data_IF_267296431709
#
_entry.id   IF_267296431709
#
_cell.length_a   1.000
_cell.length_b   1.000
_cell.length_c   1.000
_cell.angle_alpha   90.00
_cell.angle_beta   90.00
_cell.angle_gamma   90.00
#
_symmetry.space_group_name_H-M   'P 1'
#
loop_
_entity.id
_entity.type
_entity.pdbx_description
1 polymer ?
#
# COMPACT_ATOMS: atom_id res chain seq x y z
N UNK A 1 8.75 -4.62 -9.12
CA UNK A 1 7.66 -5.02 -9.61
C UNK A 1 6.75 -3.97 -10.38
N UNK A 2 6.40 -4.37 -11.52
CA UNK A 2 5.39 -3.70 -12.14
C UNK A 2 3.89 -3.87 -11.82
N UNK A 3 3.09 -3.38 -11.55
CA UNK A 3 1.72 -3.39 -11.54
C UNK A 3 0.60 -2.99 -12.28
N UNK A 4 -0.19 -3.61 -13.34
CA UNK A 4 -1.28 -2.74 -13.89
C UNK A 4 -1.90 -1.67 -13.42
N UNK A 5 -2.86 -1.32 -14.19
CA UNK A 5 -3.33 0.54 -13.98
C UNK A 5 -4.82 -0.42 -13.22
N UNK A 6 -5.13 -1.92 -13.37
CA UNK A 6 -6.31 -2.03 -12.54
C UNK A 6 -6.16 -2.44 -11.42
N UNK A 7 -4.92 -2.72 -10.46
CA UNK A 7 -4.09 -3.45 -9.60
C UNK A 7 -4.00 -2.25 -8.88
N UNK A 8 -3.26 -1.22 -9.25
CA UNK A 8 -3.27 -0.24 -8.75
C UNK A 8 -4.69 0.84 -8.61
N UNK A 9 -5.57 0.78 -8.96
CA UNK A 9 -6.96 0.97 -8.70
C UNK A 9 -7.45 0.47 -7.66
N UNK A 10 -7.11 -1.10 -7.40
CA UNK A 10 -7.81 -1.85 -6.20
C UNK A 10 -7.09 -1.20 -5.08
N UNK A 11 -5.84 -1.25 -5.17
CA UNK A 11 -4.89 -0.73 -3.67
C UNK A 11 -5.03 0.84 -3.83
N UNK A 12 -5.36 1.31 -4.40
CA UNK A 12 -6.15 2.32 -3.82
C UNK A 12 -7.66 2.95 -3.48
N UNK A 13 -8.37 1.97 -3.97
CA UNK A 13 -9.56 1.88 -3.18
C UNK A 13 -10.04 1.67 -2.14
N UNK A 14 -8.97 1.01 -1.49
CA UNK A 14 -8.29 0.42 -0.29
C UNK A 14 -8.07 1.63 0.58
N UNK A 15 -7.42 2.70 0.35
CA UNK A 15 -6.94 3.89 1.17
C UNK A 15 -8.05 5.02 1.28
N UNK A 16 -8.79 4.81 -0.26
CA UNK A 16 -10.33 5.92 0.15
C UNK A 16 -10.72 5.48 0.65
N UNK A 17 -11.29 3.83 1.32
CA UNK A 17 -12.65 3.74 2.03
C UNK A 17 -12.15 4.13 3.45
N UNK A 18 -10.46 4.46 3.83
CA UNK A 18 -10.05 4.59 5.04
C UNK A 18 -10.03 5.99 5.02
N UNK A 19 -10.31 7.08 4.56
CA UNK A 19 -10.28 8.59 4.09
C UNK A 19 -8.00 8.46 4.49
N UNK A 20 -7.43 7.39 4.04
CA UNK A 20 -5.88 7.54 4.03
C UNK A 20 -5.54 9.03 2.94
N UNK A 21 -4.80 10.16 3.45
CA UNK A 21 -4.47 10.98 2.68
C UNK A 21 -3.42 10.48 1.48
N UNK A 22 -3.69 10.96 0.57
CA UNK A 22 -2.53 10.41 -0.77
C UNK A 22 -1.13 10.84 -0.34
N UNK A 23 -0.51 11.83 0.39
CA UNK A 23 0.51 12.03 0.89
C UNK A 23 0.97 11.00 1.56
N UNK A 24 0.11 9.93 2.58
CA UNK A 24 -0.06 8.73 3.28
C UNK A 24 0.15 7.52 2.49
N UNK A 25 -0.72 7.83 1.61
CA UNK A 25 -1.27 6.74 0.71
C UNK A 25 -0.05 6.01 -0.34
N UNK A 26 0.71 7.42 -1.13
CA UNK A 26 1.90 6.90 -1.82
C UNK A 26 3.04 6.49 -1.52
N UNK A 27 3.39 6.60 -0.30
CA UNK A 27 4.30 5.82 0.25
C UNK A 27 4.01 4.12 0.76
N UNK A 28 3.19 4.73 1.71
CA UNK A 28 2.43 3.12 1.78
C UNK A 28 2.40 2.59 0.80
N UNK A 29 1.66 2.29 -0.65
CA UNK A 29 1.46 1.47 -1.72
C UNK A 29 2.94 1.29 -2.23
N UNK A 30 3.94 2.42 -2.60
CA UNK A 30 5.30 1.90 -3.05
C UNK A 30 6.09 1.41 -2.25
N UNK A 31 5.76 0.85 -0.45
CA UNK A 31 6.31 0.00 0.12
C UNK A 31 5.96 -1.00 -0.32
N UNK A 32 4.47 -1.10 -0.22
CA UNK A 32 4.00 -2.77 -0.43
C UNK A 32 4.09 -3.41 -1.50
N UNK A 33 4.15 -2.26 -2.55
CA UNK A 33 4.43 -3.25 -4.17
C UNK A 33 6.19 -3.02 -4.48
N UNK A 34 6.95 -1.97 -4.25
CA UNK A 34 8.29 -2.04 -5.34
C UNK A 34 9.31 -2.47 -3.42
N UNK A 35 8.74 -2.44 -2.57
CA UNK A 35 9.92 -2.76 -1.50
C UNK A 35 11.12 -1.30 -1.32
N UNK A 36 10.00 -0.26 -1.12
CA UNK A 36 10.86 1.00 -1.37
C UNK A 36 10.87 1.61 0.45
N UNK A 37 11.78 1.98 0.91
CA UNK A 37 11.46 2.62 2.74
C UNK A 37 10.93 3.78 2.59
N UNK A 38 9.83 3.96 3.52
CA UNK A 38 8.37 4.73 3.37
C UNK A 38 9.18 5.86 4.18
N UNK A 39 10.77 5.63 4.57
CA UNK A 39 10.79 7.04 5.63
C UNK A 39 10.49 6.95 7.04
N UNK A 40 11.25 7.80 7.57
CA UNK A 40 11.36 7.38 9.43
C UNK A 40 9.82 7.16 9.71
N UNK A 41 8.86 8.43 9.60
CA UNK A 41 7.80 8.55 10.14
C UNK A 41 6.88 7.38 10.21
N UNK A 42 7.03 7.00 9.02
CA UNK A 42 6.19 6.13 8.22
C UNK A 42 6.62 4.43 9.01
N UNK A 43 7.69 4.57 8.98
CA UNK A 43 8.87 2.86 9.18
C UNK A 43 8.27 2.71 10.73
N UNK A 44 8.26 3.89 11.21
CA UNK A 44 7.89 3.92 12.62
C UNK A 44 6.47 3.49 12.76
N UNK A 45 5.41 4.01 12.13
CA UNK A 45 4.28 3.62 12.00
C UNK A 45 4.17 1.89 11.88
N UNK A 46 4.68 1.74 11.19
CA UNK A 46 4.60 0.18 10.36
C UNK A 46 4.91 -0.81 11.48
N UNK A 47 6.39 -0.02 12.48
CA UNK A 47 7.21 -1.22 13.30
C UNK A 47 6.00 -0.74 14.74
N UNK A 48 4.79 -0.09 14.64
CA UNK A 48 4.02 -0.09 16.07
C UNK A 48 5.00 0.56 17.11
N UNK A 49 5.91 1.65 16.43
CA UNK A 49 6.42 2.66 17.43
C UNK A 49 5.75 3.94 17.51
N UNK A 50 4.65 4.01 18.13
CA UNK A 50 3.68 4.94 17.71
C UNK A 50 3.99 6.59 18.59
N UNK A 51 5.16 6.23 19.39
CA UNK A 51 5.58 7.62 20.23
C UNK A 51 6.75 8.19 19.18
N UNK A 52 7.88 7.40 18.34
CA UNK A 52 8.35 7.68 17.73
C UNK A 52 7.84 8.07 16.43
N UNK A 53 6.79 7.43 15.67
CA UNK A 53 5.93 8.00 14.42
C UNK A 53 5.12 9.49 14.48
N UNK A 54 4.62 9.77 15.68
CA UNK A 54 4.18 10.74 16.01
C UNK A 54 5.57 12.35 16.74
N UNK A 55 6.73 11.83 16.84
CA UNK A 55 7.38 12.62 16.94
C UNK A 55 8.32 13.08 15.84
N UNK A 56 8.01 12.31 14.92
CA UNK A 56 8.81 12.28 13.93
C UNK A 56 7.60 12.91 12.61
N UNK A 57 6.33 13.18 12.72
CA UNK A 57 5.77 13.88 11.81
C UNK A 57 6.03 15.31 11.61
N UNK A 58 5.22 15.65 10.10
CA UNK A 58 5.44 16.98 10.07
C UNK A 58 4.24 17.84 10.91
N UNK A 59 4.25 18.85 11.74
CA UNK A 59 3.21 19.31 11.97
C UNK A 59 2.02 19.58 11.34
N UNK A 60 2.12 19.36 9.85
CA UNK A 60 0.57 19.45 9.54
C UNK A 60 0.24 18.59 9.50
N UNK A 61 0.43 16.97 9.53
CA UNK A 61 0.20 16.16 9.67
C UNK A 61 -1.08 16.25 11.03
N UNK A 62 -2.06 15.76 10.76
CA UNK A 62 -3.24 15.42 12.03
C UNK A 62 -3.40 14.10 12.20
N UNK A 63 -3.80 13.64 13.63
CA UNK A 63 -3.57 13.05 14.31
C UNK A 63 -4.74 12.03 13.82
N UNK A 64 -5.73 12.84 12.92
CA UNK A 64 -7.15 12.44 12.59
C UNK A 64 -6.74 11.22 11.28
N UNK A 65 -5.67 11.80 10.56
CA UNK A 65 -4.90 11.04 9.07
C UNK A 65 -3.91 9.59 9.65
N UNK A 66 -3.63 10.01 10.81
CA UNK A 66 -3.00 8.95 11.19
C UNK A 66 -3.68 7.30 11.79
N UNK A 67 -4.72 7.74 12.30
CA UNK A 67 -5.92 7.16 12.71
C UNK A 67 -6.37 6.46 12.08
N UNK A 68 -6.33 7.07 10.54
CA UNK A 68 -7.19 6.61 9.28
C UNK A 68 -6.03 5.00 8.79
N UNK A 69 -5.24 5.91 8.74
CA UNK A 69 -3.76 5.37 8.61
C UNK A 69 -3.45 3.70 9.30
N UNK A 70 -3.71 3.91 10.56
CA UNK A 70 -3.92 2.84 11.22
C UNK A 70 -5.15 1.97 11.08
N UNK A 71 -6.18 2.49 10.88
CA UNK A 71 -7.18 1.85 10.59
C UNK A 71 -6.91 0.79 9.04
N UNK A 72 -6.28 1.52 7.96
CA UNK A 72 -6.22 0.77 7.02
C UNK A 72 -5.05 -0.54 7.05
N UNK A 73 -4.31 0.16 7.80
CA UNK A 73 -2.70 -1.14 7.93
C UNK A 73 -3.67 -2.00 9.16
N UNK A 74 -4.60 -2.42 9.58
CA UNK A 74 -4.94 -3.09 10.65
C UNK A 74 -6.16 -3.87 9.58
N UNK A 75 -6.89 -3.12 8.96
CA UNK A 75 -8.04 -3.86 7.86
C UNK A 75 -7.47 -4.36 6.25
N UNK A 76 -6.10 -3.77 5.93
CA UNK A 76 -6.04 -4.26 4.63
C UNK A 76 -4.58 -4.58 4.74
N UNK A 77 -3.92 -4.31 5.39
CA UNK A 77 -2.22 -4.93 5.40
C UNK A 77 -1.88 -6.16 4.76
N UNK A 78 -1.14 -6.81 4.46
CA UNK A 78 -0.71 -8.08 5.15
C UNK A 78 0.06 -8.05 5.89
N UNK A 79 0.01 -9.13 6.87
CA UNK A 79 0.53 -9.51 8.31
C UNK A 79 2.07 -8.80 8.52
N UNK A 80 2.66 -9.30 7.06
CA UNK A 80 3.87 -9.93 6.95
C UNK A 80 4.74 -8.77 6.55
N UNK A 81 3.62 -7.57 6.56
CA UNK A 81 4.33 -5.84 6.42
C UNK A 81 4.23 -4.76 7.77
N UNK A 82 3.99 -5.69 8.41
CA UNK A 82 3.93 -4.21 9.37
C UNK A 82 4.03 -5.68 11.29
N UNK A 83 4.19 -4.53 11.96
CA UNK A 83 3.90 -4.94 13.70
C UNK A 83 5.43 -4.75 13.93
N UNK A 84 6.34 -4.68 13.71
CA UNK A 84 7.92 -4.22 14.07
C UNK A 84 9.19 -3.99 13.09
N UNK A 85 10.22 -3.77 13.66
CA UNK A 85 11.06 -3.07 12.95
C UNK A 85 11.54 -4.08 12.07
N UNK A 86 11.51 -5.45 12.18
CA UNK A 86 12.29 -6.64 11.76
C UNK A 86 10.88 -7.15 10.60
N UNK A 87 9.96 -6.90 11.02
CA UNK A 87 8.93 -7.40 9.81
C UNK A 87 8.89 -6.29 8.73
N UNK A 88 9.23 -4.93 8.58
CA UNK A 88 9.41 -4.01 7.72
C UNK A 88 10.79 -4.27 7.04
N UNK A 89 11.51 -4.63 7.50
CA UNK A 89 13.00 -4.58 7.01
C UNK A 89 13.09 -6.15 6.24
N UNK A 90 12.06 -7.55 6.78
CA UNK A 90 11.85 -8.36 5.90
C UNK A 90 11.29 -8.02 4.95
N UNK A 91 9.95 -6.96 4.78
CA UNK A 91 8.91 -6.82 3.62
C UNK A 91 9.92 -6.24 2.75
N UNK A 92 10.62 -5.42 3.17
CA UNK A 92 11.62 -4.29 2.28
C UNK A 92 12.57 -5.54 1.10
N UNK A 93 12.98 -5.98 1.73
CA UNK A 93 13.84 -7.49 1.50
C UNK A 93 13.67 -9.14 0.74
N UNK A 94 12.32 -8.06 0.40
CA UNK A 94 11.46 -9.50 -0.23
C UNK A 94 11.99 -9.86 -1.90
N UNK A 95 11.63 -10.74 -2.66
CA UNK A 95 11.72 -10.61 -3.70
C UNK A 95 10.72 -9.52 -4.26
N UNK A 96 10.44 -9.37 -5.96
CA UNK A 96 9.68 -8.54 -6.34
C UNK A 96 8.72 -9.81 -6.87
N UNK A 97 8.78 -10.98 -6.70
CA UNK A 97 7.30 -12.56 -6.89
C UNK A 97 6.90 -12.82 -5.40
N UNK A 98 7.80 -12.78 -4.35
CA UNK A 98 7.17 -12.86 -2.92
C UNK A 98 6.21 -11.87 -2.31
N UNK A 99 6.46 -10.54 -2.85
CA UNK A 99 5.60 -9.69 -2.64
C UNK A 99 4.63 -9.63 -3.39
N UNK A 100 4.48 -10.02 -4.72
CA UNK A 100 3.55 -10.04 -5.71
C UNK A 100 2.62 -10.89 -5.04
N UNK A 101 2.96 -12.31 -4.51
CA UNK A 101 2.36 -13.33 -4.19
C UNK A 101 1.43 -13.26 -2.77
N UNK A 102 2.03 -12.58 -2.01
CA UNK A 102 1.35 -11.44 -1.15
C UNK A 102 0.39 -10.80 -0.80
N UNK A 103 0.74 -10.03 -1.73
CA UNK A 103 -0.21 -8.87 -2.24
C UNK A 103 -1.52 -9.38 -2.98
N UNK A 104 -1.27 -10.88 -4.14
CA UNK A 104 -2.32 -11.32 -4.63
C UNK A 104 -3.28 -12.19 -3.73
N UNK A 105 -2.92 -12.59 -2.75
CA UNK A 105 -3.18 -13.54 -1.51
C UNK A 105 -4.33 -13.09 -0.94
N UNK A 106 -3.74 -11.49 -0.93
CA UNK A 106 -4.71 -10.84 0.22
C UNK A 106 -5.33 -10.03 -0.38
N UNK A 107 -5.61 -9.94 -1.67
CA UNK A 107 -6.67 -9.62 -2.89
C UNK A 107 -6.03 -8.08 -2.73
N UNK A 108 -5.30 -7.45 -2.52
CA UNK A 108 -4.47 -5.95 -2.48
C UNK A 108 -4.42 -5.44 -4.07
N UNK A 109 -4.22 -6.35 -4.87
CA UNK A 109 -3.67 -6.17 -6.10
C UNK A 109 -4.48 -7.96 -6.99
N UNK A 110 -4.92 -7.49 -8.56
CA UNK A 110 -4.92 -8.50 -9.33
C UNK A 110 -4.75 -9.72 -9.29
N UNK A 111 -4.83 -10.33 -9.81
CA UNK A 111 -3.57 -12.22 -10.54
C UNK A 111 -3.22 -11.77 -11.60
N UNK A 112 -2.20 -12.17 -12.25
CA UNK A 112 -1.94 -12.15 -13.46
C UNK A 112 -3.45 -12.72 -14.55
N UNK A 113 -3.73 -13.48 -13.95
CA UNK A 113 -4.97 -14.43 -14.78
C UNK A 113 -6.35 -13.15 -14.78
N UNK A 114 -6.89 -12.62 -13.47
CA UNK A 114 -7.58 -11.98 -13.77
C UNK A 114 -7.46 -10.42 -13.95
N UNK A 115 -6.22 -10.01 -14.78
CA UNK A 115 -5.56 -8.39 -15.13
C UNK A 115 -5.88 -8.67 -16.57
N UNK A 116 -5.45 -9.96 -16.94
CA UNK A 116 -5.70 -10.90 -18.72
C UNK A 116 -7.27 -10.86 -19.17
N UNK A 117 -7.89 -10.98 -17.92
CA UNK A 117 -9.53 -11.06 -18.28
C UNK A 117 -9.58 -9.71 -18.56
N UNK A 118 -9.67 -9.20 -17.22
CA UNK A 118 -10.45 -7.77 -17.30
C UNK A 118 -9.67 -6.34 -18.81
N UNK A 119 -8.18 -6.78 -19.09
CA UNK A 119 -8.25 -6.72 -20.65
C UNK A 119 -8.63 -6.86 -21.93
N UNK A 120 -9.25 -8.10 -21.46
CA UNK A 120 -9.96 -8.57 -21.98
C UNK A 120 -11.29 -7.96 -22.80
N UNK A 121 -11.74 -7.63 -22.00
CA UNK A 121 -13.02 -6.75 -21.50
C UNK A 121 -13.10 -5.15 -21.63
N UNK A 122 -12.09 -5.00 -21.23
CA UNK A 122 -11.55 -3.26 -22.01
C UNK A 122 -12.45 -3.09 -23.33
N UNK A 123 -13.36 -3.02 -23.41
CA UNK A 123 -13.87 -2.33 -25.23
C UNK A 123 -12.94 -1.18 -25.40
N UNK A 124 -12.47 -1.16 -26.38
CA UNK A 124 -11.50 0.54 -26.97
C UNK A 124 -12.52 1.48 -26.57
N UNK A 125 -12.35 2.31 -25.86
CA UNK A 125 -12.70 3.27 -25.32
C UNK A 125 -12.32 4.27 -25.51
N UNK A 126 -13.12 5.72 -26.40
CA UNK A 126 -12.78 6.33 -27.09
C UNK A 126 -12.21 7.80 -26.07
N UNK A 127 -12.37 7.52 -24.73
CA UNK A 127 -11.68 8.32 -23.54
C UNK A 127 -10.45 7.37 -23.19
N UNK A 128 -9.78 8.31 -22.90
CA UNK A 128 -8.58 7.75 -22.10
C UNK A 128 -8.73 7.45 -20.74
N UNK A 129 -8.32 6.35 -20.12
CA UNK A 129 -8.84 5.86 -18.76
C UNK A 129 -7.62 6.79 -17.85
N UNK A 130 -7.77 7.75 -17.31
CA UNK A 130 -7.61 8.66 -16.34
C UNK A 130 -6.92 8.03 -15.17
N UNK A 131 -5.90 8.05 -14.79
CA UNK A 131 -5.35 7.27 -13.37
C UNK A 131 -4.47 8.28 -12.58
#
# INVERSE_FOLDING_TARGET
>A
MNITVYSRNRLYETFSKWDVPRDFADPMANYLVYGYEPGGCFTAVLANDFYRAMGSSHPSNTVEAFKNLAGWIRDTMPVEAYGGYESVKKWIELSDEDRRFILEDNSLIYTSKEEVWLALQDKPTTEPVLY
#
